data_IF_804472592835
#
_entry.id   IF_804472592835
#
_cell.length_a   1.000
_cell.length_b   1.000
_cell.length_c   1.000
_cell.angle_alpha   90.00
_cell.angle_beta   90.00
_cell.angle_gamma   90.00
#
_symmetry.space_group_name_H-M   'P 1'
#
loop_
_entity.id
_entity.type
_entity.pdbx_description
1 polymer ?
#
# COMPACT_ATOMS: atom_id res chain seq x y z
N UNK A 1 -12.17 15.34 -6.37
CA UNK A 1 -11.29 15.44 -6.08
C UNK A 1 -10.64 15.79 -4.62
N UNK A 2 -10.02 15.13 -3.81
CA UNK A 2 -9.74 14.87 -2.37
C UNK A 2 -7.95 15.24 -2.18
N UNK A 3 -7.47 15.96 -0.81
CA UNK A 3 -6.56 16.54 -0.03
C UNK A 3 -6.09 15.69 0.73
N UNK A 4 -7.00 14.78 1.24
CA UNK A 4 -6.44 14.03 2.35
C UNK A 4 -7.09 12.15 1.71
N UNK A 5 -6.83 11.44 2.18
CA UNK A 5 -7.53 10.18 2.59
C UNK A 5 -6.75 9.13 3.10
N UNK A 6 -7.36 8.09 3.76
CA UNK A 6 -6.83 6.80 4.67
C UNK A 6 -5.30 6.11 4.49
N UNK A 7 -4.80 6.46 3.20
CA UNK A 7 -3.69 6.00 2.48
C UNK A 7 -2.91 6.57 1.68
N UNK A 8 -3.18 8.57 1.83
CA UNK A 8 -2.36 9.03 1.01
C UNK A 8 -2.72 10.13 2.11
N UNK A 9 -0.99 10.70 2.40
CA UNK A 9 -0.70 11.86 3.32
C UNK A 9 -1.27 13.08 2.82
N UNK A 10 -1.55 14.11 3.52
CA UNK A 10 -1.63 15.94 3.27
C UNK A 10 -0.25 16.13 3.38
N UNK A 11 -0.31 16.60 1.67
CA UNK A 11 1.37 17.36 1.34
C UNK A 11 1.09 18.54 0.49
N UNK A 12 -0.51 19.13 0.77
CA UNK A 12 -0.68 20.33 -0.01
C UNK A 12 -1.14 20.04 -1.41
N UNK A 13 -0.87 19.00 -1.63
CA UNK A 13 -1.05 18.82 -3.24
C UNK A 13 -2.37 17.65 -3.53
N UNK A 14 -3.73 18.28 -4.72
CA UNK A 14 -4.72 17.70 -4.29
C UNK A 14 -4.55 16.47 -5.76
N UNK A 15 -5.45 15.29 -5.17
CA UNK A 15 -5.51 14.16 -6.24
C UNK A 15 -7.10 13.83 -6.59
N UNK A 16 -6.80 12.66 -7.35
CA UNK A 16 -8.60 12.28 -7.74
C UNK A 16 -7.32 10.76 -7.66
N UNK A 17 -8.48 9.62 -7.20
CA UNK A 17 -8.51 8.18 -7.05
C UNK A 17 -8.63 7.70 -8.49
N UNK A 18 -7.54 7.02 -9.36
CA UNK A 18 -7.52 6.76 -9.80
C UNK A 18 -8.41 4.69 -9.99
N UNK A 19 -9.14 4.81 -8.73
CA UNK A 19 -9.78 3.36 -8.77
C UNK A 19 -10.63 3.55 -7.49
N UNK A 20 -11.84 2.69 -7.55
CA UNK A 20 -12.60 2.59 -6.51
C UNK A 20 -12.04 2.52 -4.71
N UNK A 21 -11.27 1.60 -4.96
CA UNK A 21 -10.89 1.32 -3.77
C UNK A 21 -9.48 0.53 -3.34
N UNK A 22 -8.70 0.36 -2.41
CA UNK A 22 -7.61 0.22 -2.60
C UNK A 22 -7.46 -1.20 -2.85
N UNK A 23 -6.01 -1.80 -3.27
CA UNK A 23 -5.89 -2.97 -3.38
C UNK A 23 -5.28 -3.51 -2.14
N UNK A 24 -5.89 -4.45 -1.65
CA UNK A 24 -5.55 -5.03 -0.60
C UNK A 24 -4.69 -6.21 -0.82
N UNK A 25 -3.80 -7.05 0.17
CA UNK A 25 -2.83 -8.38 -0.35
C UNK A 25 -2.88 -8.75 1.04
N UNK A 26 -3.06 -9.83 1.48
CA UNK A 26 -3.13 -10.64 2.46
C UNK A 26 -1.36 -11.09 2.43
N UNK A 27 -1.39 -11.31 3.52
CA UNK A 27 -0.31 -12.09 4.27
C UNK A 27 -0.28 -14.01 3.43
N UNK A 28 0.39 -14.68 3.01
CA UNK A 28 1.00 -16.12 2.68
C UNK A 28 -0.15 -16.91 3.85
N UNK A 29 0.39 -16.79 5.38
CA UNK A 29 -0.43 -17.49 6.57
C UNK A 29 -1.82 -16.57 7.18
N UNK A 30 -2.24 -15.75 6.00
CA UNK A 30 -3.51 -15.28 6.33
C UNK A 30 -4.64 -15.61 6.09
N UNK A 31 -6.36 -15.43 6.39
CA UNK A 31 -7.69 -16.25 6.36
C UNK A 31 -7.55 -16.53 4.65
N UNK A 32 -6.41 -17.59 3.98
CA UNK A 32 -7.24 -17.82 3.32
C UNK A 32 -7.70 -18.53 2.59
N UNK A 33 -8.94 -18.40 1.65
CA UNK A 33 -10.52 -19.34 1.74
C UNK A 33 -9.85 -20.39 0.73
N UNK A 34 -10.46 -21.56 1.79
CA UNK A 34 -10.40 -22.65 1.04
C UNK A 34 -10.93 -22.69 -0.48
N UNK A 35 -10.23 -22.80 -1.73
CA UNK A 35 -11.06 -22.69 -2.68
C UNK A 35 -10.04 -22.49 -4.00
N UNK A 36 -8.86 -23.62 -3.59
CA UNK A 36 -8.20 -24.36 -4.65
C UNK A 36 -7.92 -25.84 -4.48
N UNK A 37 -9.03 -26.36 -5.18
CA UNK A 37 -8.63 -27.59 -5.11
C UNK A 37 -6.88 -27.65 -5.96
N UNK A 38 -6.43 -28.49 -5.32
CA UNK A 38 -4.72 -29.06 -5.45
C UNK A 38 -5.06 -29.86 -5.25
N UNK A 39 -5.33 -31.41 -6.93
CA UNK A 39 -4.75 -32.09 -6.98
C UNK A 39 -3.39 -32.48 -6.60
N UNK A 40 -3.19 -33.73 -6.06
CA UNK A 40 -1.69 -34.15 -6.20
C UNK A 40 -1.21 -33.77 -4.39
N UNK A 41 -1.30 -35.25 -3.70
CA UNK A 41 -0.30 -35.71 -2.81
C UNK A 41 0.89 -34.83 -2.68
N UNK A 42 0.25 -34.40 -1.31
CA UNK A 42 0.92 -33.86 -0.06
C UNK A 42 0.75 -33.74 1.25
N UNK A 43 1.39 -34.96 1.93
CA UNK A 43 1.23 -35.23 3.53
C UNK A 43 1.01 -34.01 4.15
N UNK A 44 0.43 -33.10 4.34
CA UNK A 44 0.47 -31.99 4.97
C UNK A 44 0.07 -32.14 6.53
N UNK A 45 1.03 -32.43 7.78
CA UNK A 45 0.51 -32.20 8.90
C UNK A 45 -0.55 -31.34 9.17
N UNK A 46 -1.80 -31.49 9.68
CA UNK A 46 -2.37 -30.28 9.95
C UNK A 46 -2.23 -30.42 11.70
N UNK A 47 -1.26 -29.62 11.48
CA UNK A 47 -1.20 -28.44 12.75
C UNK A 47 -1.85 -27.42 12.69
N UNK A 48 -3.00 -27.46 13.94
CA UNK A 48 -4.03 -26.43 13.89
C UNK A 48 -3.56 -25.28 14.15
N UNK A 49 -3.75 -24.44 13.29
CA UNK A 49 -3.18 -22.94 12.97
C UNK A 49 -4.56 -22.14 13.34
N UNK A 50 -4.80 -22.01 14.88
CA UNK A 50 -5.97 -21.39 15.73
C UNK A 50 -6.53 -19.81 15.59
N UNK A 51 -5.09 -19.92 14.69
CA UNK A 51 -5.33 -17.88 14.36
C UNK A 51 -4.71 -17.66 13.05
N UNK A 52 -5.01 -17.06 12.34
CA UNK A 52 -4.52 -16.52 11.21
C UNK A 52 -3.56 -15.39 11.25
N UNK A 53 -2.79 -15.25 10.47
CA UNK A 53 -2.17 -13.73 10.36
C UNK A 53 -2.88 -12.44 9.83
N UNK A 54 -2.93 -11.37 10.47
CA UNK A 54 -3.65 -10.21 10.11
C UNK A 54 -3.30 -9.38 9.48
N UNK A 55 -2.20 -9.81 8.65
CA UNK A 55 -1.12 -8.55 8.14
C UNK A 55 -1.36 -8.42 6.71
N UNK A 56 -1.57 -7.03 6.16
CA UNK A 56 -1.72 -7.32 4.80
C UNK A 56 -0.93 -5.64 4.53
N UNK A 57 -1.14 -5.97 3.22
CA UNK A 57 -0.63 -4.59 2.40
C UNK A 57 -1.53 -3.72 1.50
N UNK A 58 -1.19 -2.08 1.62
CA UNK A 58 -2.47 -1.88 1.02
C UNK A 58 -1.75 -0.81 -0.03
N UNK A 59 -2.10 -0.87 -1.04
CA UNK A 59 -1.63 -0.33 -2.34
C UNK A 59 -2.93 0.77 -2.95
N UNK A 60 -2.60 2.20 -2.89
CA UNK A 60 -3.89 2.85 -2.89
C UNK A 60 -3.03 3.94 -4.43
N UNK A 61 -3.95 3.90 -5.42
CA UNK A 61 -3.33 4.79 -6.57
C UNK A 61 -4.14 5.97 -7.07
N UNK A 62 -3.35 6.91 -7.14
CA UNK A 62 -4.39 8.34 -7.08
C UNK A 62 -3.50 9.27 -8.24
N UNK A 63 -3.80 10.31 -8.93
CA UNK A 63 -3.81 10.87 -9.56
C UNK A 63 -3.05 12.36 -8.91
N UNK A 64 -1.86 13.14 -8.52
CA UNK A 64 -1.62 14.51 -7.74
C UNK A 64 -1.68 15.29 -8.84
N UNK A 65 -2.14 16.94 -8.80
CA UNK A 65 -1.58 17.75 -9.36
C UNK A 65 -1.04 18.91 -8.65
N UNK A 66 0.28 18.92 -9.03
CA UNK A 66 1.22 19.59 -8.25
C UNK A 66 0.98 20.90 -8.84
N UNK A 67 0.55 21.40 -10.19
CA UNK A 67 -0.12 22.43 -10.14
C UNK A 67 -1.13 23.25 -9.63
N UNK A 68 -1.15 22.61 -8.60
CA UNK A 68 -2.72 23.25 -7.73
C UNK A 68 -2.27 23.11 -6.66
N UNK A 69 -0.95 23.06 -6.09
CA UNK A 69 -0.73 22.82 -4.62
C UNK A 69 -0.58 23.66 -3.72
N UNK A 70 -1.41 23.98 -2.76
CA UNK A 70 -0.97 24.96 -1.53
C UNK A 70 -0.04 24.70 -0.53
N UNK A 71 0.10 25.68 -0.17
CA UNK A 71 1.27 25.98 0.76
C UNK A 71 0.02 25.14 2.86
N UNK A 72 0.98 24.34 3.10
CA UNK A 72 0.65 23.77 4.59
C UNK A 72 0.60 24.56 5.75
N UNK A 73 1.63 25.41 5.84
CA UNK A 73 2.29 26.04 6.92
C UNK A 73 0.97 27.52 7.19
N UNK A 74 0.43 27.65 6.40
CA UNK A 74 -0.70 28.75 6.10
C UNK A 74 -2.01 28.65 7.40
N UNK A 75 -2.53 29.32 7.75
CA UNK A 75 -3.79 29.68 8.84
C UNK A 75 -5.08 29.05 8.11
N UNK A 76 -5.99 27.68 9.01
CA UNK A 76 -6.65 27.42 8.75
C UNK A 76 -7.40 27.99 7.24
N UNK A 77 -7.84 28.63 7.79
CA UNK A 77 -8.90 30.09 7.38
C UNK A 77 -8.50 29.98 5.47
N UNK A 78 -7.42 30.42 5.38
CA UNK A 78 -6.74 30.75 4.48
C UNK A 78 -6.41 29.31 3.51
N UNK A 79 -5.74 28.58 4.12
CA UNK A 79 -5.62 27.55 3.51
C UNK A 79 -6.71 26.75 3.36
N UNK A 80 -8.35 26.47 3.62
CA UNK A 80 -9.72 26.78 3.02
C UNK A 80 -9.75 27.46 2.06
N UNK A 81 -9.63 28.45 1.66
CA UNK A 81 -9.49 29.27 0.46
C UNK A 81 -8.27 29.45 -0.62
N UNK A 82 -7.35 28.66 -0.16
CA UNK A 82 -6.43 28.18 -1.45
C UNK A 82 -7.06 27.02 -1.67
N UNK A 83 -7.62 26.05 -1.15
CA UNK A 83 -7.90 24.72 -1.54
C UNK A 83 -9.16 24.82 -2.74
N UNK A 84 -10.12 25.90 -1.86
CA UNK A 84 -11.38 26.04 -2.48
C UNK A 84 -11.38 26.31 -4.36
N UNK A 85 -10.21 27.38 -3.68
CA UNK A 85 -9.47 28.19 -5.51
C UNK A 85 -8.89 27.30 -6.37
N UNK A 86 -8.29 26.12 -6.19
CA UNK A 86 -7.98 24.85 -6.25
C UNK A 86 -8.62 24.49 -7.23
N UNK A 87 -9.18 23.90 -6.19
CA UNK A 87 -10.31 23.22 -6.50
C UNK A 87 -11.21 23.49 -8.14
N UNK A 88 -11.70 24.88 -7.76
CA UNK A 88 -11.74 25.35 -9.18
C UNK A 88 -11.18 25.51 -10.69
N UNK A 89 -10.31 26.19 -10.35
CA UNK A 89 -9.30 25.87 -11.21
C UNK A 89 -8.93 24.46 -11.63
N UNK A 90 -8.99 23.57 -10.92
CA UNK A 90 -9.14 22.22 -11.31
C UNK A 90 -9.95 21.58 -12.23
N UNK A 91 -11.18 22.13 -11.64
CA UNK A 91 -12.52 21.50 -12.30
C UNK A 91 -12.37 22.04 -13.72
N UNK A 92 -11.86 23.29 -13.70
CA UNK A 92 -12.29 24.15 -15.21
C UNK A 92 -10.90 23.59 -16.36
N UNK A 93 -10.01 23.30 -15.90
CA UNK A 93 -9.19 22.32 -16.44
C UNK A 93 -9.58 21.24 -17.08
N UNK A 94 -10.40 20.53 -16.27
CA UNK A 94 -10.41 19.02 -16.50
C UNK A 94 -9.65 18.34 -15.99
N UNK A 95 -10.08 16.86 -15.25
CA UNK A 95 -9.04 15.95 -14.33
C UNK A 95 -8.50 15.02 -15.62
N UNK A 96 -8.80 15.21 -16.90
CA UNK A 96 -8.17 14.03 -17.49
C UNK A 96 -6.89 14.66 -18.21
N UNK A 97 -6.75 16.15 -18.51
CA UNK A 97 -5.29 16.55 -18.92
C UNK A 97 -4.56 17.17 -17.85
N UNK A 98 -3.35 15.94 -17.81
CA UNK A 98 -2.48 16.09 -16.57
C UNK A 98 -2.22 15.83 -15.47
N UNK A 99 -1.74 15.65 -14.58
CA UNK A 99 -1.27 15.55 -13.31
C UNK A 99 -0.27 13.84 -13.39
N UNK A 100 0.13 13.67 -12.53
CA UNK A 100 1.09 12.58 -11.84
C UNK A 100 0.49 11.66 -11.89
N UNK A 101 0.89 10.28 -12.09
CA UNK A 101 0.13 9.40 -11.38
C UNK A 101 1.18 8.96 -10.26
N UNK A 102 0.97 8.51 -8.75
CA UNK A 102 1.52 8.12 -7.62
C UNK A 102 0.28 6.73 -6.97
N UNK A 103 1.41 6.27 -6.98
CA UNK A 103 1.16 4.62 -5.70
C UNK A 103 1.88 5.01 -4.21
N UNK A 104 0.92 4.92 -3.21
CA UNK A 104 1.13 4.73 -1.80
C UNK A 104 0.62 3.45 -1.34
N UNK A 105 1.92 3.17 -1.00
CA UNK A 105 2.18 1.37 -0.30
C UNK A 105 2.49 2.01 1.22
N UNK A 106 1.04 0.53 1.90
CA UNK A 106 1.19 0.69 3.40
C UNK A 106 1.83 -0.71 3.49
N UNK A 107 2.83 -1.13 4.37
CA UNK A 107 3.39 -2.53 4.63
C UNK A 107 2.46 -2.49 6.18
N UNK A 108 3.17 -3.85 6.51
CA UNK A 108 2.65 -4.34 7.44
C UNK A 108 3.72 -4.21 8.55
N UNK A 109 4.05 -3.82 9.47
CA UNK A 109 5.27 -4.00 10.46
C UNK A 109 5.54 -5.38 10.82
N UNK A 110 6.66 -5.65 10.87
CA UNK A 110 7.11 -7.13 11.57
C UNK A 110 6.15 -7.41 12.41
N UNK A 111 6.02 -6.61 13.74
CA UNK A 111 4.94 -6.69 14.78
C UNK A 111 3.37 -7.21 14.12
N UNK A 112 2.47 -6.62 13.09
CA UNK A 112 1.49 -7.26 12.50
C UNK A 112 1.68 -8.37 12.00
N UNK A 113 3.07 -9.14 11.65
CA UNK A 113 2.75 -10.71 11.16
C UNK A 113 2.46 -11.37 12.66
N UNK A 114 1.34 -11.85 13.05
CA UNK A 114 1.07 -12.48 14.13
C UNK A 114 1.18 -13.99 13.68
N UNK A 115 1.25 -15.14 15.16
CA UNK A 115 0.93 -16.19 14.72
C UNK A 115 2.27 -16.99 13.84
N UNK A 116 3.01 -15.91 13.09
CA UNK A 116 4.47 -16.77 12.08
C UNK A 116 5.45 -15.81 12.89
N UNK A 117 6.38 -16.43 12.60
CA UNK A 117 7.45 -15.40 12.17
C UNK A 117 7.92 -14.70 11.09
N UNK A 118 8.44 -13.60 10.97
CA UNK A 118 8.58 -13.32 9.56
C UNK A 118 10.24 -13.79 9.65
N UNK A 119 10.29 -14.74 8.75
CA UNK A 119 11.78 -15.12 8.42
C UNK A 119 12.90 -13.77 8.13
N UNK A 120 13.39 -13.25 9.34
CA UNK A 120 14.82 -12.40 9.13
C UNK A 120 15.62 -12.97 9.34
N UNK A 121 16.10 -14.37 8.37
CA UNK A 121 17.29 -15.36 8.26
C UNK A 121 18.07 -14.86 7.15
N UNK A 122 18.58 -13.87 7.74
CA UNK A 122 20.02 -13.51 6.81
C UNK A 122 21.11 -14.18 7.90
N UNK A 123 20.80 -14.98 8.75
CA UNK A 123 21.82 -15.63 9.07
C UNK A 123 21.83 -17.00 9.33
N UNK A 124 22.66 -18.31 8.96
CA UNK A 124 23.05 -19.59 9.26
C UNK A 124 21.31 -20.69 9.24
N UNK A 125 21.52 -21.35 8.02
CA UNK A 125 21.92 -22.59 8.11
C UNK A 125 21.69 -23.27 6.94
N UNK A 126 22.93 -24.36 6.01
CA UNK A 126 22.67 -24.61 4.91
C UNK A 126 22.28 -26.29 5.49
N UNK A 127 20.90 -26.69 5.62
CA UNK A 127 19.99 -28.09 5.30
C UNK A 127 18.57 -27.94 4.82
N UNK A 128 17.91 -27.53 3.92
CA UNK A 128 16.96 -27.79 3.11
C UNK A 128 16.50 -27.87 1.79
N UNK A 129 16.56 -28.96 1.23
CA UNK A 129 16.03 -28.80 -0.11
C UNK A 129 14.81 -28.35 -0.16
N UNK A 130 13.97 -27.12 -0.82
CA UNK A 130 12.92 -27.15 -1.43
C UNK A 130 11.64 -26.34 -0.66
N UNK A 131 12.10 -24.91 -0.79
CA UNK A 131 10.78 -24.11 -1.08
C UNK A 131 11.77 -22.46 -0.80
N UNK A 132 11.86 -21.92 -1.74
CA UNK A 132 12.52 -20.88 -1.93
C UNK A 132 11.12 -19.68 -1.36
N UNK A 133 11.25 -19.39 0.08
CA UNK A 133 10.48 -18.54 0.61
C UNK A 133 10.48 -17.04 -0.03
N UNK A 134 9.72 -16.78 -1.72
CA UNK A 134 10.20 -15.62 -1.84
C UNK A 134 8.70 -14.73 -1.21
N UNK A 135 9.08 -14.09 -0.14
CA UNK A 135 8.53 -13.35 0.78
C UNK A 135 7.28 -12.21 -0.14
N UNK A 136 6.33 -12.21 -0.16
CA UNK A 136 5.85 -11.20 -1.21
C UNK A 136 5.99 -9.82 -0.96
N UNK A 137 6.69 -9.48 0.02
CA UNK A 137 7.29 -8.38 0.18
C UNK A 137 8.31 -8.09 -1.30
N UNK A 138 9.30 -8.80 -1.70
CA UNK A 138 9.83 -8.78 -2.62
C UNK A 138 9.37 -9.24 -4.00
N UNK A 139 8.31 -10.11 -4.17
CA UNK A 139 8.20 -9.83 -5.21
C UNK A 139 6.96 -9.16 -5.66
N UNK A 140 6.56 -7.85 -4.64
CA UNK A 140 5.94 -6.65 -4.62
C UNK A 140 7.00 -5.87 -5.48
N UNK A 141 7.92 -5.71 -4.36
CA UNK A 141 9.57 -4.51 -5.03
C UNK A 141 9.35 -4.69 -6.93
N UNK A 142 9.47 -6.39 -6.67
CA UNK A 142 9.73 -6.66 -8.27
C UNK A 142 9.25 -6.45 -9.34
N UNK A 143 7.49 -6.74 -8.94
CA UNK A 143 6.69 -6.30 -9.94
C UNK A 143 6.24 -4.88 -9.52
N UNK A 144 6.74 -4.02 -8.79
CA UNK A 144 6.70 -2.68 -8.99
C UNK A 144 7.63 -1.87 -9.33
N UNK A 145 8.82 -2.21 -8.91
CA UNK A 145 9.66 -1.89 -9.84
C UNK A 145 9.87 -1.91 -11.41
N UNK A 146 9.31 -3.20 -11.96
CA UNK A 146 9.22 -3.31 -12.93
C UNK A 146 7.59 -2.39 -13.97
N UNK A 147 7.45 -0.97 -13.18
CA UNK A 147 6.57 -0.23 -13.25
C UNK A 147 7.01 0.80 -13.61
N UNK A 148 7.01 1.75 -14.65
CA UNK A 148 7.57 2.67 -14.79
C UNK A 148 7.63 4.33 -13.57
N UNK A 149 7.35 3.89 -12.76
CA UNK A 149 6.65 4.63 -11.63
C UNK A 149 7.44 5.75 -10.47
N UNK A 150 7.25 6.30 -10.02
CA UNK A 150 7.70 6.91 -8.96
C UNK A 150 6.95 6.39 -7.35
N UNK A 151 7.58 5.89 -6.76
CA UNK A 151 7.02 4.22 -5.70
C UNK A 151 7.20 5.42 -4.28
N UNK A 152 6.28 6.16 -3.22
CA UNK A 152 6.34 6.79 -2.22
C UNK A 152 5.90 5.32 -1.31
N UNK A 153 6.87 5.05 -0.70
CA UNK A 153 6.59 4.05 0.97
C UNK A 153 6.55 5.03 2.10
N UNK A 154 5.01 4.74 2.48
CA UNK A 154 4.19 5.30 3.68
C UNK A 154 5.58 4.37 4.59
N UNK A 155 6.21 5.40 5.58
CA UNK A 155 6.70 4.36 6.37
C UNK A 155 5.66 4.65 7.65
N UNK A 156 5.33 3.21 8.36
CA UNK A 156 4.32 3.09 9.32
C UNK A 156 4.28 3.70 10.72
N UNK A 157 5.70 4.80 10.28
CA UNK A 157 5.66 6.13 11.65
C UNK A 157 5.12 7.29 11.99
N UNK A 158 4.18 7.48 10.78
CA UNK A 158 3.42 8.76 10.41
C UNK A 158 1.79 8.46 10.87
N UNK A 159 1.38 7.57 11.74
CA UNK A 159 0.02 8.16 12.05
C UNK A 159 -0.16 7.58 13.57
N UNK A 160 0.85 8.49 14.13
CA UNK A 160 0.53 9.10 15.99
C UNK A 160 -0.27 10.87 15.40
N UNK A 161 -1.21 10.54 15.77
CA UNK A 161 -2.10 11.58 16.26
C UNK A 161 -3.17 11.54 16.16
#
# INVERSE_FOLDING_TARGET
>A
MMWKSQYVPFDGVPFINCGSRATVMECQYGPRRKGSKADGTGEGTGEDYKHACPARIYVKKVRKFPNCSVPTDVNRKVLKQLMDRAFQVLREQGFSEGGEERHYLQLPTTAAHEYHTADSTLTSDLSSPGRTCVSPEKEILDSLLLWPIRLEILSPLVYTM
#
